data_IF_076294645489
#
_entry.id   IF_076294645489
#
_cell.length_a   1.000
_cell.length_b   1.000
_cell.length_c   1.000
_cell.angle_alpha   90.00
_cell.angle_beta   90.00
_cell.angle_gamma   90.00
#
_symmetry.space_group_name_H-M   'P 1'
#
loop_
_entity.id
_entity.type
_entity.pdbx_description
1 polymer ?
#
# COMPACT_ATOMS: atom_id res chain seq x y z
N UNK A 1 -16.54 1.08 -18.63
CA UNK A 1 -15.47 2.02 -18.63
C UNK A 1 -14.62 1.16 -17.81
N UNK A 2 -13.41 1.03 -18.86
CA UNK A 2 -12.39 0.70 -17.75
C UNK A 2 -12.50 0.39 -16.22
N UNK A 3 -12.61 -0.86 -15.79
CA UNK A 3 -12.81 -0.65 -14.20
C UNK A 3 -10.89 -0.64 -13.61
N UNK A 4 -10.43 0.26 -12.88
CA UNK A 4 -9.58 0.57 -12.33
C UNK A 4 -9.88 -0.30 -11.00
N UNK A 5 -8.78 -1.52 -10.54
CA UNK A 5 -9.07 -2.40 -9.67
C UNK A 5 -7.92 -1.42 -8.42
N UNK A 6 -8.05 -1.77 -7.65
CA UNK A 6 -7.58 -1.99 -6.47
C UNK A 6 -6.29 -2.71 -6.46
N UNK A 7 -5.25 -2.42 -5.69
CA UNK A 7 -3.98 -3.18 -6.00
C UNK A 7 -2.73 -2.79 -4.58
N UNK A 8 -2.12 -3.61 -4.59
CA UNK A 8 -1.02 -3.59 -3.01
C UNK A 8 0.34 -3.89 -3.67
N UNK A 9 1.15 -2.85 -3.05
CA UNK A 9 2.83 -2.74 -3.33
C UNK A 9 3.55 -3.32 -2.08
N UNK A 10 4.41 -3.65 -2.27
CA UNK A 10 6.01 -3.98 -1.69
C UNK A 10 6.83 -3.21 -1.84
N UNK A 11 7.41 -2.52 -0.33
CA UNK A 11 8.88 -1.63 -0.18
C UNK A 11 9.45 -2.42 0.59
N UNK A 12 10.82 -2.70 0.39
CA UNK A 12 11.49 -3.21 1.63
C UNK A 12 11.96 -1.53 2.21
N UNK A 13 12.50 -1.92 3.58
CA UNK A 13 13.24 -0.61 4.68
C UNK A 13 14.28 -0.27 3.55
N UNK A 14 15.10 -0.81 2.75
CA UNK A 14 16.00 -0.49 2.48
C UNK A 14 15.51 1.00 1.60
N UNK A 15 14.60 0.33 0.31
CA UNK A 15 14.21 1.67 -0.62
C UNK A 15 13.15 2.76 0.09
N UNK A 16 12.27 2.34 1.22
CA UNK A 16 12.02 3.79 2.34
C UNK A 16 13.05 4.53 2.93
N UNK A 17 14.00 3.70 3.53
CA UNK A 17 15.22 4.66 4.14
C UNK A 17 15.79 5.43 2.34
N UNK A 18 15.86 5.01 1.45
CA UNK A 18 16.34 6.03 0.71
C UNK A 18 15.31 6.92 0.19
N UNK A 19 14.74 6.75 0.05
CA UNK A 19 13.28 7.76 -0.17
C UNK A 19 13.31 8.14 0.57
N UNK A 20 13.25 7.94 2.42
CA UNK A 20 13.76 9.58 3.18
C UNK A 20 14.69 10.29 2.87
N UNK A 21 16.04 9.57 2.38
CA UNK A 21 17.37 9.99 2.15
C UNK A 21 17.09 11.23 1.41
N UNK A 22 16.27 10.92 -0.13
CA UNK A 22 16.40 11.67 -1.26
C UNK A 22 15.00 12.65 -0.84
N UNK A 23 14.03 12.24 -0.48
CA UNK A 23 12.98 13.79 -0.50
C UNK A 23 13.61 14.34 1.25
N UNK A 24 14.65 13.95 2.22
CA UNK A 24 14.83 15.16 3.07
C UNK A 24 14.05 14.94 4.10
N UNK A 25 13.21 13.67 4.41
CA UNK A 25 12.46 13.17 5.46
C UNK A 25 12.83 13.52 6.72
N UNK A 26 14.76 12.75 6.64
CA UNK A 26 15.28 12.74 8.56
C UNK A 26 15.53 11.47 8.25
N UNK A 27 15.47 10.87 9.48
CA UNK A 27 15.94 9.34 10.05
C UNK A 27 15.30 8.00 10.51
N UNK A 28 13.90 9.34 10.68
CA UNK A 28 12.87 8.58 11.69
C UNK A 28 11.76 9.02 11.05
N UNK A 29 10.99 8.23 10.20
CA UNK A 29 10.27 9.13 9.12
C UNK A 29 8.84 7.94 9.74
N UNK A 30 8.19 8.38 11.05
CA UNK A 30 6.64 7.67 11.03
C UNK A 30 5.79 7.22 10.15
N UNK A 31 5.61 8.03 9.20
CA UNK A 31 4.96 8.29 7.75
C UNK A 31 5.26 8.39 6.25
N UNK A 32 6.05 7.41 5.94
CA UNK A 32 6.63 7.70 4.45
C UNK A 32 5.53 8.55 3.67
N UNK A 33 4.98 7.49 3.63
CA UNK A 33 3.64 8.07 2.82
C UNK A 33 3.35 9.50 2.49
N UNK A 34 2.80 10.06 4.04
CA UNK A 34 1.87 11.59 4.08
C UNK A 34 3.47 12.43 3.62
N UNK A 35 4.55 12.38 4.43
CA UNK A 35 5.71 12.93 4.40
C UNK A 35 6.16 13.04 2.98
N UNK A 36 6.42 12.11 2.02
CA UNK A 36 6.64 11.86 0.75
C UNK A 36 5.55 12.94 -0.18
N UNK A 37 4.60 12.44 -0.36
CA UNK A 37 3.08 13.49 -0.86
C UNK A 37 3.09 14.54 -0.36
N UNK A 38 3.70 15.33 1.09
CA UNK A 38 3.55 16.38 1.07
C UNK A 38 4.98 17.43 0.47
N UNK A 39 5.99 16.74 0.10
CA UNK A 39 7.15 17.50 -0.20
C UNK A 39 6.98 17.35 -1.78
N UNK A 40 6.24 16.30 -2.39
CA UNK A 40 5.81 16.41 -4.23
C UNK A 40 4.71 17.31 -4.00
N UNK A 41 4.20 18.35 -3.22
CA UNK A 41 2.93 19.11 -3.24
C UNK A 41 1.35 18.55 -3.91
N UNK A 42 1.64 17.46 -3.03
CA UNK A 42 0.32 16.92 -3.69
C UNK A 42 -0.96 17.27 -2.79
N UNK A 43 -2.06 17.80 -3.41
CA UNK A 43 -3.42 17.82 -2.29
C UNK A 43 -3.45 16.79 -1.84
N UNK A 44 -4.25 16.71 -0.81
CA UNK A 44 -4.22 15.26 -0.09
C UNK A 44 -5.07 15.19 1.49
N UNK A 45 -5.82 14.55 1.73
CA UNK A 45 -6.46 14.28 3.48
C UNK A 45 -5.30 13.44 4.09
N UNK A 46 -4.60 13.62 5.02
CA UNK A 46 -4.41 12.13 5.61
C UNK A 46 -5.35 11.50 6.51
N UNK A 47 -5.41 10.31 6.66
CA UNK A 47 -6.31 9.24 7.29
C UNK A 47 -5.98 8.77 8.53
N UNK A 48 -6.36 8.55 9.49
CA UNK A 48 -5.69 7.98 10.27
C UNK A 48 -6.84 6.50 10.02
N UNK A 49 -6.75 5.60 11.49
CA UNK A 49 -7.33 4.39 10.66
C UNK A 49 -8.66 4.34 10.77
N UNK A 50 -9.38 4.89 11.73
CA UNK A 50 -11.12 4.28 11.31
C UNK A 50 -11.23 5.81 10.18
N UNK A 51 -10.75 7.16 9.18
CA UNK A 51 -10.84 7.65 8.83
C UNK A 51 -10.52 6.74 6.96
N UNK A 52 -9.64 5.87 7.32
CA UNK A 52 -9.63 5.00 6.12
C UNK A 52 -10.51 4.15 5.77
N UNK A 53 -10.55 3.72 6.41
CA UNK A 53 -11.84 2.02 7.01
C UNK A 53 -13.46 3.27 5.70
N UNK A 54 -13.28 4.81 6.93
CA UNK A 54 -14.49 5.14 6.56
C UNK A 54 -14.57 5.80 4.58
N UNK A 55 -13.18 5.99 4.56
CA UNK A 55 -12.96 6.55 3.14
C UNK A 55 -13.31 5.36 2.34
N UNK A 56 -12.96 3.89 2.62
CA UNK A 56 -13.02 3.00 1.56
C UNK A 56 -14.75 2.52 1.80
N UNK A 57 -15.22 2.92 2.76
CA UNK A 57 -16.83 2.29 2.57
C UNK A 57 -17.39 3.70 1.97
N UNK A 58 -16.99 4.81 2.21
CA UNK A 58 -17.75 5.68 1.12
C UNK A 58 -17.25 5.43 -0.33
N UNK A 59 -16.12 5.14 -0.93
CA UNK A 59 -15.98 4.81 -1.91
C UNK A 59 -16.70 3.38 -2.44
N UNK A 60 -17.11 1.90 -1.92
CA UNK A 60 -17.44 0.99 -2.17
C UNK A 60 -18.80 1.65 -2.53
N UNK A 61 -19.27 2.37 -1.52
CA UNK A 61 -21.31 2.96 -1.98
C UNK A 61 -21.59 4.14 -2.88
N UNK A 62 -20.49 4.82 -3.36
CA UNK A 62 -20.57 5.58 -4.07
C UNK A 62 -21.18 5.57 -5.58
N UNK A 63 -22.21 6.21 -6.21
CA UNK A 63 -22.39 5.88 -7.41
C UNK A 63 -21.60 6.20 -8.41
N UNK A 64 -21.84 5.07 -9.82
CA UNK A 64 -20.75 4.75 -10.89
C UNK A 64 -19.85 4.04 -10.68
N UNK A 65 -19.54 3.11 -9.11
CA UNK A 65 -18.91 2.28 -9.50
C UNK A 65 -20.10 0.25 -9.42
N UNK A 66 -18.66 -0.73 -9.95
CA UNK A 66 -19.57 -1.62 -10.36
C UNK A 66 -19.74 -2.22 -8.82
N UNK A 67 -21.11 -3.34 -9.05
CA UNK A 67 -21.18 -4.47 -8.01
C UNK A 67 -19.94 -5.04 -7.51
N UNK A 68 -19.33 -5.50 -8.24
CA UNK A 68 -17.90 -6.15 -8.24
C UNK A 68 -16.73 -5.47 -7.91
N UNK A 69 -16.53 -4.07 -8.17
CA UNK A 69 -15.30 -3.34 -7.72
C UNK A 69 -16.49 -2.58 -6.00
N UNK A 70 -17.21 -2.84 -5.81
CA UNK A 70 -17.79 -2.40 -4.62
C UNK A 70 -17.81 -3.36 -3.66
N UNK A 71 -18.12 -4.93 -4.30
CA UNK A 71 -17.66 -6.15 -2.88
C UNK A 71 -16.67 -6.06 -3.04
N UNK A 72 -15.51 -6.02 -3.70
CA UNK A 72 -14.26 -6.21 -3.57
C UNK A 72 -13.34 -4.97 -2.36
N UNK A 73 -13.87 -3.87 -2.59
CA UNK A 73 -13.77 -2.84 -1.54
C UNK A 73 -14.02 -2.90 -0.10
N UNK A 74 -15.14 -3.80 -0.33
CA UNK A 74 -15.97 -4.13 1.25
C UNK A 74 -15.37 -5.10 1.47
N UNK A 75 -14.99 -6.22 1.12
CA UNK A 75 -13.90 -7.10 1.06
C UNK A 75 -12.76 -7.16 1.91
N UNK A 76 -12.23 -5.80 1.44
CA UNK A 76 -10.57 -4.99 1.18
C UNK A 76 -11.13 -4.49 2.93
N UNK A 77 -12.10 -3.78 2.98
CA UNK A 77 -12.16 -3.08 4.29
C UNK A 77 -12.83 -3.86 5.05
N UNK A 78 -13.12 -5.03 5.05
CA UNK A 78 -13.23 -6.17 6.65
C UNK A 78 -11.95 -6.87 6.85
N UNK A 79 -10.98 -6.99 5.64
CA UNK A 79 -10.46 -7.65 5.97
C UNK A 79 -9.21 -6.93 6.55
N UNK A 80 -8.79 -5.45 6.64
CA UNK A 80 -8.08 -4.72 7.19
C UNK A 80 -8.31 -4.14 8.04
N UNK A 81 -9.72 -3.82 8.67
CA UNK A 81 -10.09 -2.94 9.47
C UNK A 81 -11.01 -3.72 10.79
N UNK A 82 -11.74 -4.38 10.59
CA UNK A 82 -12.15 -5.03 11.61
C UNK A 82 -11.33 -6.05 12.44
N UNK A 83 -11.87 -5.85 13.87
CA UNK A 83 -11.01 -6.71 15.14
C UNK A 83 -10.38 -8.31 14.90
N UNK A 84 -11.42 -8.72 13.78
CA UNK A 84 -11.11 -9.97 13.18
C UNK A 84 -10.88 -9.88 11.48
N UNK A 85 -10.26 -8.77 11.57
CA UNK A 85 -9.60 -8.63 10.06
C UNK A 85 -8.18 -9.57 9.83
N UNK A 86 -8.42 -10.23 8.21
CA UNK A 86 -8.12 -11.56 7.56
C UNK A 86 -6.14 -10.91 8.19
N UNK A 87 -6.28 -9.72 7.52
CA UNK A 87 -4.95 -8.99 7.12
C UNK A 87 -4.30 -8.83 8.76
N UNK A 88 -4.71 -8.18 9.39
CA UNK A 88 -4.28 -8.12 10.77
C UNK A 88 -4.09 -9.49 11.75
N UNK A 89 -5.11 -10.43 11.59
CA UNK A 89 -5.27 -11.11 12.61
C UNK A 89 -4.23 -12.67 11.92
N UNK A 90 -3.98 -12.30 10.45
CA UNK A 90 -3.39 -13.57 9.85
C UNK A 90 -1.85 -13.35 10.10
N UNK A 91 -1.29 -12.07 10.00
CA UNK A 91 -0.34 -11.24 10.07
C UNK A 91 -0.02 -10.67 11.26
N UNK A 92 0.12 -11.11 12.82
CA UNK A 92 0.15 -10.79 14.02
C UNK A 92 0.75 -9.15 14.03
N UNK A 93 1.61 -9.10 13.51
CA UNK A 93 2.59 -7.81 13.27
C UNK A 93 2.69 -7.15 12.32
N UNK A 94 1.52 -6.47 11.50
CA UNK A 94 1.50 -5.85 10.27
C UNK A 94 0.41 -4.87 11.41
N UNK A 95 0.54 -3.28 10.90
CA UNK A 95 0.12 -2.07 11.43
C UNK A 95 0.07 -1.27 10.66
N UNK A 96 -1.62 -0.51 10.63
CA UNK A 96 -1.45 0.86 9.61
C UNK A 96 -0.57 1.63 10.15
N UNK A 97 -0.34 2.24 9.65
CA UNK A 97 0.82 3.60 9.98
C UNK A 97 0.20 4.91 9.18
N UNK A 98 -0.54 4.98 8.25
CA UNK A 98 -1.35 6.27 7.37
C UNK A 98 -1.76 5.63 6.79
N UNK A 99 -2.49 6.67 6.19
CA UNK A 99 -3.27 6.53 4.71
C UNK A 99 -3.65 8.25 4.07
N UNK A 100 -3.43 8.36 3.05
CA UNK A 100 -4.22 9.67 2.33
C UNK A 100 -5.50 8.78 1.36
N UNK A 101 -6.02 10.56 1.54
CA UNK A 101 -7.33 10.38 0.11
C UNK A 101 -6.60 11.73 -0.55
N UNK A 102 -6.76 11.46 -2.22
CA UNK A 102 -6.64 12.74 -2.95
C UNK A 102 -8.13 12.78 -3.86
N UNK A 103 -7.95 13.22 -4.53
CA UNK A 103 -9.44 13.49 -5.28
C UNK A 103 -9.69 12.01 -6.53
N UNK A 104 -8.24 11.70 -6.98
CA UNK A 104 -8.41 10.90 -7.36
C UNK A 104 -8.29 9.10 -7.03
N UNK A 105 -7.57 8.81 -5.79
CA UNK A 105 -7.51 8.00 -5.23
C UNK A 105 -7.18 7.99 -3.87
N UNK A 106 -7.52 6.95 -3.30
CA UNK A 106 -6.65 6.46 -1.96
C UNK A 106 -6.00 5.10 -1.48
N UNK A 107 -4.56 5.58 -0.49
CA UNK A 107 -3.45 5.12 -0.58
C UNK A 107 -3.35 5.21 1.45
N UNK A 108 -3.27 3.25 1.46
CA UNK A 108 -3.54 3.15 2.41
C UNK A 108 -1.95 2.83 2.64
N UNK A 109 -1.03 2.50 4.16
CA UNK A 109 0.55 2.35 4.12
C UNK A 109 0.23 1.42 5.96
N UNK A 110 0.81 0.75 5.41
CA UNK A 110 0.65 -0.88 7.00
C UNK A 110 2.28 -0.59 6.80
N UNK A 111 2.76 -1.08 7.85
CA UNK A 111 4.23 -2.19 8.15
C UNK A 111 4.04 -3.44 8.78
N UNK A 112 4.53 -3.77 8.48
CA UNK A 112 4.90 -5.40 8.53
C UNK A 112 6.62 -5.39 8.72
N UNK A 113 6.11 -6.51 9.92
CA UNK A 113 7.10 -6.89 11.23
C UNK A 113 7.15 -8.70 10.70
N UNK A 114 8.42 -8.90 10.49
CA UNK A 114 8.70 -10.04 9.81
C UNK A 114 9.85 -10.73 11.00
N UNK A 115 9.34 -11.49 12.25
CA UNK A 115 10.37 -11.89 13.05
C UNK A 115 10.88 -12.96 12.70
N UNK A 116 12.74 -13.41 12.68
CA UNK A 116 13.77 -14.28 12.17
C UNK A 116 14.13 -14.59 13.29
N UNK A 117 14.21 -16.19 13.75
CA UNK A 117 14.73 -17.16 14.93
C UNK A 117 16.30 -16.70 14.47
N UNK A 118 17.11 -16.03 15.10
CA UNK A 118 18.51 -16.07 15.12
C UNK A 118 19.23 -14.94 14.13
N UNK A 119 18.24 -13.94 13.28
CA UNK A 119 18.27 -13.50 12.47
C UNK A 119 17.81 -11.56 13.50
N UNK A 120 18.49 -10.22 12.43
CA UNK A 120 17.16 -9.60 12.45
C UNK A 120 16.16 -9.57 11.68
N UNK A 121 15.15 -9.41 12.64
CA UNK A 121 13.63 -8.83 12.26
C UNK A 121 14.06 -7.55 10.91
N UNK A 122 12.76 -8.14 9.87
CA UNK A 122 12.84 -7.75 8.34
C UNK A 122 11.37 -6.88 8.69
N UNK A 123 11.87 -5.98 7.98
CA UNK A 123 10.46 -4.74 7.63
C UNK A 123 10.29 -4.18 6.81
N UNK A 124 9.26 -4.33 5.98
CA UNK A 124 8.38 -3.86 5.11
C UNK A 124 6.89 -3.13 5.43
N UNK A 125 7.15 -2.18 3.96
CA UNK A 125 5.68 -1.33 3.83
C UNK A 125 5.10 -1.83 2.73
N UNK A 126 4.11 -1.92 3.00
CA UNK A 126 2.83 -2.46 2.48
C UNK A 126 1.71 -1.32 1.95
N UNK A 127 1.88 -0.69 0.73
CA UNK A 127 0.77 0.23 0.31
C UNK A 127 -0.50 -0.33 -0.68
N UNK A 128 -1.71 -0.31 0.16
CA UNK A 128 -2.57 -0.35 -0.39
C UNK A 128 -3.51 0.63 -1.44
N UNK A 129 -3.31 0.86 -2.87
CA UNK A 129 -3.82 1.44 -3.58
C UNK A 129 -5.47 1.04 -4.01
N UNK A 130 -6.34 2.46 -3.90
CA UNK A 130 -7.33 2.27 -4.61
C UNK A 130 -7.42 3.68 -5.57
N UNK A 131 -7.35 2.98 -6.89
CA UNK A 131 -7.42 4.02 -7.63
C UNK A 131 -9.27 4.26 -7.75
N UNK A 132 -9.77 5.54 -8.03
CA UNK A 132 -11.26 6.50 -8.11
C UNK A 132 -11.44 6.07 -9.53
N UNK A 133 -10.06 6.04 -10.31
CA UNK A 133 -10.82 6.27 -11.41
C UNK A 133 -9.53 6.31 -12.67
N UNK A 134 -9.34 6.18 -13.71
CA UNK A 134 -8.02 5.82 -14.65
C UNK A 134 -7.02 6.83 -14.49
N UNK A 135 -7.66 8.29 -14.30
CA UNK A 135 -6.39 9.28 -13.90
C UNK A 135 -6.02 8.83 -12.65
N UNK A 136 -6.23 7.75 -11.47
CA UNK A 136 -6.00 8.05 -10.28
C UNK A 136 -5.20 6.88 -10.60
N UNK A 137 -5.36 5.83 -11.61
CA UNK A 137 -4.13 4.85 -11.26
C UNK A 137 -2.83 5.26 -12.17
N UNK A 138 -3.77 6.00 -13.24
CA UNK A 138 -1.82 6.59 -14.04
C UNK A 138 -1.14 7.38 -12.94
N UNK A 139 -1.99 8.55 -12.17
CA UNK A 139 -1.10 9.45 -11.76
C UNK A 139 0.13 8.81 -10.64
N UNK A 140 -1.03 7.43 -9.70
CA UNK A 140 -0.26 6.83 -8.97
C UNK A 140 1.11 5.76 -9.71
N UNK A 141 0.71 5.70 -10.75
CA UNK A 141 2.18 4.64 -11.75
C UNK A 141 3.25 5.87 -11.77
N UNK A 142 2.66 7.27 -12.04
CA UNK A 142 3.46 8.28 -12.11
C UNK A 142 4.43 8.79 -10.99
N UNK A 143 3.77 8.64 -10.08
CA UNK A 143 4.42 8.83 -8.99
C UNK A 143 5.35 7.65 -8.06
N UNK A 144 4.72 6.62 -8.63
CA UNK A 144 5.77 5.38 -8.00
C UNK A 144 6.97 5.30 -9.22
N UNK A 145 6.71 5.68 -10.32
CA UNK A 145 8.05 5.65 -11.41
C UNK A 145 9.07 6.43 -11.16
N UNK A 146 8.41 8.34 -10.58
CA UNK A 146 8.95 9.48 -10.32
C UNK A 146 10.20 8.88 -9.03
N UNK A 147 9.30 8.22 -7.87
CA UNK A 147 10.20 7.77 -6.76
C UNK A 147 11.55 6.81 -7.18
N UNK A 148 11.31 5.84 -8.06
CA UNK A 148 12.62 5.23 -8.44
C UNK A 148 13.34 6.08 -9.07
N UNK A 149 12.92 6.38 -10.15
CA UNK A 149 13.78 7.23 -10.94
C UNK A 149 14.77 8.00 -9.69
N UNK A 150 14.36 8.86 -8.34
CA UNK A 150 15.20 9.61 -8.07
C UNK A 150 16.04 9.14 -6.73
N UNK A 151 15.14 7.60 -6.43
CA UNK A 151 16.12 6.80 -5.88
C UNK A 151 17.66 5.96 -6.29
N UNK A 152 17.14 5.89 -7.46
CA UNK A 152 18.22 5.08 -8.42
C UNK A 152 18.00 3.61 -7.73
N UNK A 153 17.05 3.10 -7.31
CA UNK A 153 16.77 2.15 -6.32
C UNK A 153 15.68 1.56 -6.48
N UNK A 154 15.56 0.19 -6.71
CA UNK A 154 14.68 -1.11 -6.92
C UNK A 154 13.65 -1.10 -5.63
N UNK A 155 12.45 -0.62 -5.56
CA UNK A 155 11.97 -0.77 -4.57
C UNK A 155 11.55 -1.87 -4.25
N UNK A 156 11.77 -3.50 -4.07
CA UNK A 156 11.80 -4.39 -3.88
C UNK A 156 12.53 -5.59 -4.94
N UNK A 157 13.74 -5.86 -4.34
CA UNK A 157 14.46 -7.11 -5.03
C UNK A 157 14.61 -8.18 -5.18
N UNK A 158 14.50 -9.45 -6.36
CA UNK A 158 14.17 -10.89 -5.89
C UNK A 158 14.95 -11.45 -5.19
N UNK A 159 15.35 -11.20 -4.12
CA UNK A 159 15.97 -11.75 -2.75
C UNK A 159 14.87 -11.25 -1.39
N UNK A 160 14.62 -9.70 -1.61
CA UNK A 160 13.81 -9.31 -0.61
C UNK A 160 12.19 -10.06 -0.95
N UNK A 161 11.73 -10.14 -2.16
CA UNK A 161 10.59 -10.66 -2.66
C UNK A 161 10.63 -12.24 -1.78
N UNK A 162 11.69 -13.02 -2.19
CA UNK A 162 11.61 -14.20 -1.79
C UNK A 162 11.39 -14.10 -0.13
N UNK A 163 11.49 -13.13 0.86
CA UNK A 163 11.51 -12.88 2.42
C UNK A 163 10.43 -12.52 2.70
N UNK A 164 9.47 -11.95 1.82
CA UNK A 164 8.04 -11.56 1.98
C UNK A 164 6.95 -12.61 1.58
N UNK A 165 7.46 -13.74 1.00
CA UNK A 165 6.66 -15.29 0.80
C UNK A 165 5.85 -15.39 1.61
N UNK A 166 6.34 -15.37 3.36
CA UNK A 166 5.67 -15.88 4.62
C UNK A 166 4.32 -14.79 4.51
N UNK A 167 3.85 -13.51 4.30
CA UNK A 167 3.44 -12.31 4.61
C UNK A 167 2.32 -13.20 2.79
N UNK A 168 2.61 -13.78 1.45
CA UNK A 168 2.02 -13.69 0.59
C UNK A 168 1.25 -14.94 0.45
N UNK A 169 1.61 -15.71 1.33
CA UNK A 169 1.37 -17.14 1.43
C UNK A 169 0.14 -17.25 2.70
N UNK A 170 0.31 -16.14 3.59
CA UNK A 170 -0.99 -16.07 3.90
C UNK A 170 -2.35 -15.67 3.85
N UNK A 171 -1.66 -14.51 2.94
CA UNK A 171 -3.12 -13.74 1.75
C UNK A 171 -3.25 -14.50 0.64
N UNK A 172 -2.70 -15.24 0.39
CA UNK A 172 -2.92 -16.18 -0.91
C UNK A 172 -4.03 -16.67 -1.14
N UNK A 173 -5.18 -16.68 -1.71
CA UNK A 173 -6.52 -17.01 -1.35
C UNK A 173 -7.22 -16.43 -0.84
N UNK A 174 -6.94 -15.52 0.13
CA UNK A 174 -7.95 -14.95 1.20
C UNK A 174 -8.09 -13.59 0.76
N UNK A 175 -7.25 -13.33 -0.24
CA UNK A 175 -7.56 -11.28 -0.55
C UNK A 175 -7.39 -11.68 -2.35
N UNK A 176 -8.44 -11.53 -2.89
CA UNK A 176 -8.38 -11.35 -4.57
C UNK A 176 -8.59 -9.91 -5.17
N UNK A 177 -7.36 -9.68 -4.98
CA UNK A 177 -6.75 -8.35 -5.26
C UNK A 177 -4.82 -8.30 -5.83
N UNK A 178 -5.00 -7.50 -7.31
CA UNK A 178 -3.71 -7.37 -7.89
C UNK A 178 -2.69 -7.08 -6.93
N UNK A 179 -1.37 -7.65 -7.07
CA UNK A 179 0.28 -7.69 -6.57
C UNK A 179 -0.19 -8.44 -4.62
N UNK A 180 -1.22 -8.83 -4.41
CA UNK A 180 -1.29 -9.70 -2.99
C UNK A 180 -0.03 -10.88 -3.08
N UNK A 181 -0.45 -11.73 -4.60
CA UNK A 181 0.92 -12.92 -4.56
C UNK A 181 1.94 -12.69 -5.65
N UNK A 182 2.04 -11.24 -6.18
CA UNK A 182 2.86 -10.89 -7.45
C UNK A 182 3.71 -9.53 -6.90
N UNK A 183 4.77 -9.63 -7.85
CA UNK A 183 5.63 -8.15 -7.31
C UNK A 183 5.14 -7.80 -8.67
N UNK A 184 3.99 -6.78 -8.56
CA UNK A 184 3.56 -5.60 -9.41
C UNK A 184 4.84 -4.75 -9.71
N UNK A 185 6.18 -4.57 -9.49
CA UNK A 185 7.18 -3.62 -9.53
C UNK A 185 7.31 -3.85 -10.64
N UNK A 186 7.73 -5.58 -10.97
CA UNK A 186 8.27 -5.61 -12.30
C UNK A 186 7.35 -5.43 -13.36
N UNK A 187 6.15 -5.15 -13.47
CA UNK A 187 5.20 -4.95 -14.57
C UNK A 187 4.41 -3.39 -14.30
N UNK A 188 4.38 -2.89 -13.36
CA UNK A 188 4.47 -1.66 -13.29
C UNK A 188 5.72 0.03 -13.65
N UNK A 189 6.57 -0.99 -13.68
CA UNK A 189 7.92 0.44 -14.29
C UNK A 189 8.22 -0.32 -15.40
#
# INVERSE_FOLDING_TARGET
>A
MDDVEPFILYFSKRFVDKLSKTFGLGLIVRKPLVEIFKKMGYNFVELDRDQAKEALERFGKSEGITVSLSQLIESLTLAFFLPTGLFLATLKKVYYRSGIETKDNIILEFLAEIPRAFKPTLFYDIWLIVPKNVVGEEDVKRILKMMVERTGETPLTDEEWENVKPIIEKLKGKLEIKGVAENLWKTMI
#
